data_IF_302298434550
#
_entry.id   IF_302298434550
#
_cell.length_a   1.000
_cell.length_b   1.000
_cell.length_c   1.000
_cell.angle_alpha   90.00
_cell.angle_beta   90.00
_cell.angle_gamma   90.00
#
_symmetry.space_group_name_H-M   'P 1'
#
loop_
_entity.id
_entity.type
_entity.pdbx_description
1 polymer ?
#
# COMPACT_ATOMS: atom_id res chain seq x y z
N UNK A 1 -5.58 -26.12 9.78
CA UNK A 1 -6.50 -24.26 9.39
C UNK A 1 -7.53 -24.17 9.88
N UNK A 2 -7.94 -23.86 10.95
CA UNK A 2 -9.71 -23.64 10.98
C UNK A 2 -9.94 -22.09 10.58
N UNK A 3 -10.61 -22.10 9.60
CA UNK A 3 -11.26 -20.61 9.08
C UNK A 3 -12.11 -20.31 10.27
N UNK A 4 -12.46 -19.15 10.48
CA UNK A 4 -13.47 -18.72 11.22
C UNK A 4 -14.29 -17.33 10.43
N UNK A 5 -15.39 -17.37 10.17
CA UNK A 5 -16.18 -16.11 9.33
C UNK A 5 -16.90 -15.28 10.38
N UNK A 6 -15.85 -14.20 10.54
CA UNK A 6 -16.16 -13.41 11.52
C UNK A 6 -17.26 -12.73 11.39
N UNK A 7 -17.55 -12.27 9.69
CA UNK A 7 -18.84 -11.61 8.93
C UNK A 7 -20.34 -12.18 9.47
N UNK A 8 -19.93 -13.26 9.45
CA UNK A 8 -21.26 -13.96 9.17
C UNK A 8 -22.08 -13.57 10.34
N UNK A 9 -23.40 -13.61 9.85
CA UNK A 9 -24.31 -12.55 10.93
C UNK A 9 -23.90 -11.22 11.70
N UNK A 10 -22.81 -10.74 11.59
CA UNK A 10 -22.38 -9.50 11.94
C UNK A 10 -23.32 -8.33 11.87
N UNK A 11 -23.07 -7.46 12.87
CA UNK A 11 -24.18 -6.31 13.55
C UNK A 11 -22.75 -5.26 12.20
N UNK A 12 -23.72 -4.54 11.37
CA UNK A 12 -23.39 -3.56 10.27
C UNK A 12 -22.25 -2.71 10.74
N UNK A 13 -22.36 -1.84 11.90
CA UNK A 13 -21.34 -1.22 12.63
C UNK A 13 -20.25 -2.03 12.99
N UNK A 14 -19.67 -3.00 12.67
CA UNK A 14 -18.64 -3.82 12.97
C UNK A 14 -17.79 -4.07 11.85
N UNK A 15 -18.07 -3.35 10.71
CA UNK A 15 -17.60 -3.32 9.45
C UNK A 15 -17.04 -4.14 9.16
N UNK A 16 -17.11 -5.79 9.37
CA UNK A 16 -16.19 -7.02 8.97
C UNK A 16 -15.14 -7.37 9.87
N UNK A 17 -15.20 -6.22 10.83
CA UNK A 17 -13.84 -7.28 11.93
C UNK A 17 -14.94 -8.10 13.17
N UNK A 18 -15.94 -8.37 13.10
CA UNK A 18 -16.28 -9.23 14.32
C UNK A 18 -15.75 -8.98 15.71
N UNK A 19 -15.80 -7.91 15.97
CA UNK A 19 -15.24 -7.45 17.43
C UNK A 19 -16.44 -8.72 18.56
N UNK A 20 -17.49 -8.36 18.27
CA UNK A 20 -18.70 -9.07 19.18
C UNK A 20 -18.17 -10.64 19.57
N UNK A 21 -17.66 -11.48 18.67
CA UNK A 21 -17.75 -12.83 18.55
C UNK A 21 -16.33 -13.31 18.50
N UNK A 22 -15.28 -12.21 19.08
CA UNK A 22 -13.91 -12.55 18.99
C UNK A 22 -13.61 -13.63 20.33
N UNK A 23 -14.15 -12.41 21.55
CA UNK A 23 -14.22 -13.30 22.49
C UNK A 23 -14.83 -14.66 23.00
N UNK A 24 -15.33 -15.23 22.46
CA UNK A 24 -16.31 -16.84 22.51
C UNK A 24 -14.78 -17.22 21.49
N UNK A 25 -14.84 -17.16 20.55
CA UNK A 25 -13.85 -17.97 19.63
C UNK A 25 -12.26 -18.13 20.17
N UNK A 26 -11.75 -17.04 21.12
CA UNK A 26 -10.52 -17.08 22.43
C UNK A 26 -11.09 -17.86 22.98
N UNK A 27 -12.23 -17.75 23.97
CA UNK A 27 -12.30 -19.16 24.65
C UNK A 27 -12.63 -20.65 24.05
N UNK A 28 -13.56 -20.75 23.30
CA UNK A 28 -13.82 -21.76 22.65
C UNK A 28 -12.39 -22.39 21.85
N UNK A 29 -11.33 -22.13 20.95
CA UNK A 29 -9.86 -22.65 20.73
C UNK A 29 -9.10 -22.29 21.63
N UNK A 30 -8.97 -21.82 22.82
CA UNK A 30 -8.37 -21.34 24.24
C UNK A 30 -6.66 -21.74 23.39
N UNK A 31 -6.34 -20.48 22.69
CA UNK A 31 -4.55 -20.30 21.97
C UNK A 31 -4.13 -19.90 23.12
N UNK A 32 -2.38 -20.74 22.46
CA UNK A 32 -1.05 -20.25 23.54
C UNK A 32 -1.39 -18.90 22.75
N UNK A 33 -1.08 -18.53 21.76
CA UNK A 33 -0.83 -17.16 21.40
C UNK A 33 -1.91 -16.51 19.98
N UNK A 34 -2.40 -15.30 20.68
CA UNK A 34 -3.56 -14.53 19.96
C UNK A 34 -2.32 -13.69 18.84
N UNK A 35 -2.63 -13.37 17.60
CA UNK A 35 -2.21 -12.50 17.14
C UNK A 35 -2.86 -11.48 15.81
N UNK A 36 -2.66 -10.41 16.16
CA UNK A 36 -3.82 -9.31 15.84
C UNK A 36 -3.09 -8.59 14.96
N UNK A 37 -3.48 -8.73 13.30
CA UNK A 37 -3.11 -7.44 12.48
C UNK A 37 -3.96 -6.51 12.00
N UNK A 38 -3.75 -5.48 12.18
CA UNK A 38 -4.56 -4.20 12.09
C UNK A 38 -3.74 -3.09 12.45
N UNK A 39 -4.49 -1.63 12.38
CA UNK A 39 -4.11 -0.32 12.74
C UNK A 39 -4.13 0.03 14.17
N UNK A 40 -3.96 0.59 14.79
CA UNK A 40 -3.55 0.76 16.41
C UNK A 40 -5.56 0.70 16.66
N UNK A 41 -6.43 1.54 16.20
CA UNK A 41 -7.57 1.87 16.42
C UNK A 41 -8.62 0.87 16.65
N UNK A 42 -8.00 -0.41 16.13
CA UNK A 42 -8.95 -1.50 15.58
C UNK A 42 -8.23 -2.59 16.46
N UNK A 43 -7.07 -3.02 16.68
CA UNK A 43 -6.59 -3.15 17.41
C UNK A 43 -6.61 -3.24 18.87
N UNK A 44 -7.00 -1.60 18.94
CA UNK A 44 -7.62 -1.40 20.40
C UNK A 44 -9.10 -1.97 21.25
N UNK A 45 -9.89 -2.18 19.85
CA UNK A 45 -11.25 -2.79 20.29
C UNK A 45 -11.32 -3.75 20.36
N UNK A 46 -10.22 -4.80 19.35
CA UNK A 46 -10.13 -6.90 19.67
C UNK A 46 -9.02 -6.40 21.38
N UNK A 47 -8.24 -5.49 21.60
CA UNK A 47 -8.24 -5.95 23.40
C UNK A 47 -8.89 -5.57 24.52
N UNK A 48 -10.30 -4.52 24.07
CA UNK A 48 -11.10 -4.45 25.12
C UNK A 48 -11.79 -5.46 25.22
N UNK A 49 -12.59 -6.77 24.02
CA UNK A 49 -12.63 -7.73 23.86
C UNK A 49 -12.51 -8.91 24.80
N UNK A 50 -10.40 -8.63 25.00
CA UNK A 50 -10.04 -10.09 25.94
C UNK A 50 -10.24 -9.21 27.45
N UNK A 51 -10.78 -8.16 27.93
CA UNK A 51 -10.35 -7.68 28.96
C UNK A 51 -10.43 -8.94 30.29
N UNK A 52 -11.82 -9.56 29.77
CA UNK A 52 -12.68 -10.20 30.97
C UNK A 52 -12.39 -11.71 29.88
N UNK A 53 -11.51 -11.88 29.38
CA UNK A 53 -10.91 -13.59 28.72
C UNK A 53 -10.25 -14.01 29.84
N UNK A 54 -10.08 -14.94 30.26
CA UNK A 54 -8.97 -15.65 31.46
C UNK A 54 -7.82 -15.66 30.54
N UNK A 55 -6.88 -15.11 31.01
CA UNK A 55 -5.20 -15.21 30.42
C UNK A 55 -4.90 -16.04 30.35
N UNK A 56 -4.67 -17.31 29.36
CA UNK A 56 -3.85 -17.94 29.04
C UNK A 56 -2.87 -18.33 28.27
N UNK A 57 -2.75 -16.75 27.65
CA UNK A 57 -2.88 -16.97 26.17
C UNK A 57 -1.67 -15.63 25.98
N UNK A 58 -0.53 -15.48 24.72
CA UNK A 58 0.65 -14.30 24.67
C UNK A 58 -0.54 -13.71 23.67
N UNK A 59 -0.37 -12.09 23.62
CA UNK A 59 -1.06 -11.55 23.18
C UNK A 59 0.50 -10.85 21.60
N UNK A 60 0.56 -10.97 20.63
CA UNK A 60 1.22 -10.68 19.57
C UNK A 60 0.30 -9.14 18.77
N UNK A 61 0.85 -8.47 18.73
CA UNK A 61 0.36 -7.38 17.88
C UNK A 61 1.28 -6.86 16.73
N UNK A 62 0.53 -7.35 15.23
CA UNK A 62 1.15 -7.09 14.20
C UNK A 62 1.01 -5.68 13.72
N UNK A 63 1.40 -4.54 14.15
CA UNK A 63 0.73 -3.18 13.99
C UNK A 63 1.13 -2.43 12.64
N UNK A 64 0.02 -2.16 11.34
CA UNK A 64 -0.25 -1.38 10.42
C UNK A 64 0.12 -0.10 11.00
N UNK A 65 0.95 0.42 10.75
CA UNK A 65 1.06 2.12 10.69
C UNK A 65 1.37 2.72 9.78
N UNK A 66 0.85 3.73 8.94
CA UNK A 66 1.18 4.43 7.72
C UNK A 66 1.33 5.75 7.82
N UNK A 67 1.40 6.43 9.34
CA UNK A 67 1.69 7.60 9.43
C UNK A 67 2.63 7.92 11.03
N UNK A 68 3.50 8.33 10.49
CA UNK A 68 4.52 9.41 11.93
C UNK A 68 3.69 10.01 12.69
N UNK A 69 3.36 9.95 14.01
CA UNK A 69 2.60 10.46 15.06
C UNK A 69 1.96 9.17 15.97
N UNK A 70 1.52 9.56 16.49
CA UNK A 70 0.35 8.48 17.36
C UNK A 70 -0.63 9.05 18.40
N UNK A 71 -1.74 8.65 18.19
CA UNK A 71 -2.46 8.55 19.40
C UNK A 71 -1.42 7.72 20.72
N UNK A 72 -1.29 8.95 21.40
CA UNK A 72 -0.33 8.17 22.80
C UNK A 72 -1.50 7.15 23.70
N UNK A 73 -2.64 7.36 23.80
CA UNK A 73 -3.79 6.39 24.87
C UNK A 73 -3.56 5.29 24.01
N UNK A 74 -3.81 4.74 22.50
CA UNK A 74 -4.01 4.00 22.10
C UNK A 74 -2.83 3.04 21.99
N UNK A 75 -1.57 3.65 21.78
CA UNK A 75 -0.08 3.05 21.72
C UNK A 75 0.23 2.76 23.08
N UNK A 76 -0.46 3.60 24.39
CA UNK A 76 -0.12 2.87 25.72
C UNK A 76 -1.14 1.43 25.92
N UNK A 77 -2.31 1.27 25.20
CA UNK A 77 -2.99 0.36 25.80
C UNK A 77 -2.56 -0.81 24.90
N UNK A 78 -2.10 -1.03 23.74
CA UNK A 78 -1.48 -1.65 23.05
C UNK A 78 -0.32 -2.42 23.39
N UNK A 79 0.84 -1.49 23.98
CA UNK A 79 2.25 -1.49 25.14
C UNK A 79 1.98 -2.24 26.00
N UNK A 80 0.56 -1.85 27.00
CA UNK A 80 0.09 -2.52 28.31
C UNK A 80 -0.26 -4.11 27.87
N UNK A 81 -1.12 -4.25 26.90
CA UNK A 81 -1.78 -5.48 26.90
C UNK A 81 -1.23 -6.20 26.07
N UNK A 82 -0.09 -6.12 25.05
CA UNK A 82 0.51 -7.01 24.18
C UNK A 82 2.24 -7.45 24.98
N UNK A 83 2.27 -8.70 24.35
CA UNK A 83 3.69 -9.63 24.98
C UNK A 83 4.61 -8.86 24.20
N UNK A 84 4.16 -8.78 22.78
CA UNK A 84 5.51 -8.53 21.55
C UNK A 84 4.33 -7.54 20.64
N UNK A 85 5.09 -6.70 20.36
CA UNK A 85 4.93 -5.40 18.84
C UNK A 85 5.71 -6.12 17.94
N UNK A 86 4.86 -6.10 16.56
CA UNK A 86 5.50 -6.71 15.36
C UNK A 86 5.33 -4.86 14.60
N UNK A 87 6.25 -5.05 13.60
CA UNK A 87 5.61 -3.68 12.76
C UNK A 87 6.73 -4.12 11.40
N UNK A 88 6.38 -3.27 10.21
CA UNK A 88 6.72 -4.19 8.72
C UNK A 88 8.06 -3.63 8.79
N UNK A 89 8.67 -2.82 9.23
CA UNK A 89 10.16 -2.22 8.94
C UNK A 89 11.24 -1.85 10.01
N UNK A 90 12.37 -1.47 10.06
CA UNK A 90 13.19 -1.36 11.59
C UNK A 90 13.13 -0.04 11.45
N UNK A 91 12.36 0.95 10.62
CA UNK A 91 12.00 2.51 10.51
C UNK A 91 11.21 2.82 11.28
N UNK A 92 9.88 1.75 11.71
CA UNK A 92 8.51 1.48 12.26
C UNK A 92 9.04 1.52 13.75
N UNK A 93 10.35 0.14 13.93
CA UNK A 93 10.52 -0.34 15.08
C UNK A 93 11.32 1.01 15.66
N UNK A 94 11.94 1.43 14.91
CA UNK A 94 13.11 2.81 15.97
C UNK A 94 11.96 4.11 15.83
N UNK A 95 10.76 3.83 15.57
CA UNK A 95 9.63 5.31 15.37
C UNK A 95 8.89 5.03 16.66
N UNK A 96 8.94 3.04 16.86
CA UNK A 96 7.69 3.18 18.12
C UNK A 96 8.90 2.92 19.07
N UNK A 97 10.14 2.38 19.36
CA UNK A 97 10.84 2.58 19.89
C UNK A 97 11.02 4.40 20.80
N UNK A 98 10.71 5.11 20.00
CA UNK A 98 10.73 6.70 20.51
C UNK A 98 9.33 7.12 21.30
N UNK A 99 8.61 6.03 21.18
CA UNK A 99 7.20 6.59 21.88
C UNK A 99 6.47 5.78 22.60
N UNK A 100 7.07 4.50 22.69
CA UNK A 100 6.21 3.87 23.87
C UNK A 100 7.71 3.82 25.34
N UNK A 101 6.88 3.14 26.33
CA UNK A 101 7.43 3.38 27.60
C UNK A 101 8.07 2.50 28.57
N UNK A 102 7.24 1.25 28.22
CA UNK A 102 7.47 -0.17 28.91
C UNK A 102 9.23 -0.53 28.93
N UNK A 103 10.24 -1.05 29.48
CA UNK A 103 11.25 -0.86 29.48
C UNK A 103 11.62 -1.81 28.51
N UNK A 104 10.90 -2.92 28.53
CA UNK A 104 11.27 -4.64 28.18
C UNK A 104 9.80 -4.85 27.09
N UNK A 105 9.10 -3.86 26.70
CA UNK A 105 8.69 -4.51 25.21
C UNK A 105 9.28 -5.39 23.87
N UNK A 106 9.32 -6.38 23.49
CA UNK A 106 9.48 -7.04 22.71
C UNK A 106 9.05 -6.28 21.37
N UNK A 107 9.97 -5.61 20.50
CA UNK A 107 9.23 -5.23 18.92
C UNK A 107 10.40 -6.10 18.42
N UNK A 108 9.37 -6.88 17.21
CA UNK A 108 10.55 -7.30 16.29
C UNK A 108 9.64 -6.78 15.21
N UNK A 109 10.69 -6.92 13.79
CA UNK A 109 10.25 -6.67 12.43
C UNK A 109 9.68 -8.06 11.58
N UNK A 110 8.92 -7.67 10.71
CA UNK A 110 8.53 -8.48 10.03
C UNK A 110 8.22 -7.92 9.23
N UNK A 111 8.44 -8.13 7.72
CA UNK A 111 8.59 -7.41 6.37
C UNK A 111 7.17 -7.68 5.59
N UNK A 112 6.97 -7.52 4.72
CA UNK A 112 6.17 -8.13 3.47
C UNK A 112 7.06 -9.23 2.58
N UNK A 113 6.66 -10.17 2.42
CA UNK A 113 6.92 -10.73 1.24
C UNK A 113 6.06 -10.34 0.05
N UNK A 114 6.20 -10.99 -1.20
CA UNK A 114 5.83 -11.22 -2.27
C UNK A 114 5.87 -12.94 -2.74
N UNK A 115 4.63 -12.95 -3.29
CA UNK A 115 4.57 -14.44 -4.01
C UNK A 115 5.08 -14.63 -5.73
N UNK A 116 6.16 -14.64 -5.69
CA UNK A 116 6.52 -14.37 -6.84
C UNK A 116 6.54 -15.80 -7.85
N UNK A 117 5.63 -16.75 -7.81
CA UNK A 117 5.09 -17.31 -8.18
C UNK A 117 3.56 -16.73 -8.84
N UNK A 118 3.03 -16.33 -8.78
CA UNK A 118 2.14 -15.17 -9.38
C UNK A 118 2.29 -14.26 -10.15
N UNK A 119 2.94 -13.06 -8.99
CA UNK A 119 3.36 -12.10 -8.81
C UNK A 119 4.67 -11.94 -9.88
N UNK A 120 4.78 -11.44 -11.36
CA UNK A 120 6.17 -12.25 -12.69
C UNK A 120 5.66 -11.36 -13.89
N UNK A 121 7.09 -10.85 -14.62
CA UNK A 121 6.84 -10.80 -15.69
C UNK A 121 5.90 -12.23 -17.06
N UNK A 122 5.40 -10.88 -17.68
CA UNK A 122 4.01 -12.06 -19.01
C UNK A 122 5.11 -11.77 -20.27
N UNK A 123 4.83 -12.66 -21.28
CA UNK A 123 5.42 -12.43 -22.72
C UNK A 123 4.90 -10.96 -23.25
N UNK A 124 5.68 -10.57 -23.63
CA UNK A 124 5.13 -9.20 -24.50
C UNK A 124 3.69 -9.65 -25.32
N UNK A 125 3.76 -10.73 -25.84
CA UNK A 125 2.31 -11.16 -26.56
C UNK A 125 1.04 -11.17 -25.77
N UNK A 126 1.40 -11.67 -24.75
CA UNK A 126 0.34 -11.64 -23.47
C UNK A 126 -0.09 -10.25 -23.05
N UNK A 127 0.99 -9.42 -22.64
CA UNK A 127 0.84 -8.05 -22.66
C UNK A 127 0.27 -7.16 -23.35
N UNK A 128 0.61 -7.55 -24.69
CA UNK A 128 -0.22 -6.54 -25.52
C UNK A 128 -1.32 -7.11 -25.95
N UNK A 129 -1.71 -8.58 -25.22
CA UNK A 129 -3.21 -8.79 -25.14
C UNK A 129 -4.07 -7.86 -24.48
N UNK A 130 -3.28 -7.80 -23.42
CA UNK A 130 -3.95 -7.32 -22.19
C UNK A 130 -4.35 -5.64 -22.51
N UNK A 131 -3.28 -5.18 -23.27
CA UNK A 131 -3.23 -3.62 -23.49
C UNK A 131 -4.54 -3.35 -24.06
N UNK A 132 -4.64 -3.94 -25.45
CA UNK A 132 -5.48 -4.25 -26.67
C UNK A 132 -6.86 -3.92 -26.22
N UNK A 133 -7.07 -4.81 -25.04
CA UNK A 133 -8.49 -5.11 -24.03
C UNK A 133 -8.68 -3.76 -23.38
N UNK A 134 -7.45 -3.40 -23.01
CA UNK A 134 -7.97 -1.77 -22.50
C UNK A 134 -7.62 -0.90 -22.65
N UNK A 135 -8.03 -1.05 -24.54
CA UNK A 135 -7.47 0.38 -25.37
C UNK A 135 -6.13 0.91 -25.24
N UNK A 136 -5.17 0.66 -24.89
CA UNK A 136 -4.28 1.29 -24.29
C UNK A 136 -3.16 0.81 -25.65
N UNK A 137 -2.60 2.01 -26.46
CA UNK A 137 -1.49 1.82 -27.73
C UNK A 137 -0.46 1.04 -27.59
N UNK A 138 -0.24 0.47 -27.92
CA UNK A 138 0.56 -0.98 -28.34
C UNK A 138 2.19 -0.08 -28.30
N UNK A 139 2.41 0.74 -28.57
CA UNK A 139 3.32 1.54 -28.46
C UNK A 139 3.41 2.76 -27.30
N UNK A 140 2.57 2.81 -26.35
CA UNK A 140 2.44 3.64 -25.24
C UNK A 140 3.53 3.39 -24.16
N UNK A 141 4.02 4.17 -22.97
CA UNK A 141 4.49 4.48 -22.42
C UNK A 141 3.93 4.39 -20.87
N UNK A 142 3.29 3.23 -20.37
CA UNK A 142 2.04 2.81 -19.43
C UNK A 142 2.76 3.56 -17.98
N UNK A 143 1.87 4.39 -17.19
CA UNK A 143 2.16 4.56 -15.94
C UNK A 143 0.67 3.92 -15.10
N UNK A 144 1.05 3.19 -13.92
CA UNK A 144 -0.21 2.63 -13.36
C UNK A 144 0.04 3.35 -12.24
N UNK A 145 -0.85 3.71 -11.70
CA UNK A 145 -1.52 3.73 -10.30
C UNK A 145 -2.86 2.67 -9.96
N UNK A 146 -2.54 2.08 -8.69
CA UNK A 146 -3.34 0.69 -8.62
C UNK A 146 -3.42 1.21 -7.52
N UNK A 147 -4.58 1.64 -6.49
CA UNK A 147 -4.95 1.77 -5.18
C UNK A 147 -6.51 2.16 -4.83
N UNK A 148 -6.13 2.09 -3.53
CA UNK A 148 -7.96 2.38 -3.27
C UNK A 148 -8.33 3.86 -3.09
N UNK A 149 -9.53 4.06 -3.82
CA UNK A 149 -9.75 5.69 -3.78
C UNK A 149 -10.21 6.02 -2.57
N UNK A 150 -8.65 6.90 -1.62
CA UNK A 150 -8.93 7.52 -0.44
C UNK A 150 -7.91 8.51 -0.64
N UNK A 151 -8.32 9.59 0.43
CA UNK A 151 -7.25 10.80 0.59
C UNK A 151 -6.12 10.63 0.97
N UNK A 152 -5.64 9.29 1.62
CA UNK A 152 -4.64 9.23 1.84
C UNK A 152 -3.79 9.09 0.75
N UNK A 153 -4.02 8.30 -0.17
CA UNK A 153 -3.79 7.99 -1.39
C UNK A 153 -3.25 8.84 -2.46
N UNK A 154 -3.52 9.68 -2.33
CA UNK A 154 -3.47 11.20 -3.28
C UNK A 154 -3.22 10.75 -4.75
N UNK A 155 -4.71 10.38 -4.94
CA UNK A 155 -4.80 10.65 -6.40
C UNK A 155 -4.64 11.42 -7.28
N UNK A 156 -5.59 12.35 -6.84
CA UNK A 156 -5.42 13.64 -7.52
C UNK A 156 -3.75 14.29 -7.77
N UNK A 157 -2.76 13.69 -6.80
CA UNK A 157 -1.31 14.74 -6.68
C UNK A 157 -1.19 13.55 -8.60
N UNK A 158 -1.20 12.39 -8.60
CA UNK A 158 -0.54 11.28 -9.62
C UNK A 158 -1.25 12.15 -10.84
N UNK A 159 -2.46 12.27 -11.02
CA UNK A 159 -3.11 13.03 -12.41
C UNK A 159 -2.82 14.33 -12.50
N UNK A 160 -2.20 15.44 -11.66
CA UNK A 160 -1.70 16.25 -11.74
C UNK A 160 -0.46 16.44 -12.27
N UNK A 161 0.64 15.18 -11.90
CA UNK A 161 1.89 15.23 -11.87
C UNK A 161 2.23 14.23 -13.45
N UNK A 162 0.83 13.78 -13.82
CA UNK A 162 0.90 12.98 -15.02
C UNK A 162 0.44 14.34 -16.19
N UNK A 163 -0.66 15.33 -15.76
CA UNK A 163 -0.94 16.06 -16.91
C UNK A 163 0.33 17.65 -17.07
N UNK A 164 1.28 17.23 -15.82
CA UNK A 164 2.59 18.11 -16.33
C UNK A 164 3.35 17.57 -17.25
N UNK A 165 3.47 16.23 -16.88
CA UNK A 165 4.27 15.10 -18.08
C UNK A 165 4.30 15.59 -19.26
N UNK A 166 2.74 15.40 -19.96
CA UNK A 166 1.91 15.49 -21.04
C UNK A 166 2.65 16.75 -21.68
N UNK A 167 2.67 18.17 -20.75
CA UNK A 167 2.76 19.72 -20.95
C UNK A 167 4.11 19.88 -21.60
N UNK A 168 5.15 18.78 -20.93
CA UNK A 168 6.51 18.94 -21.29
C UNK A 168 7.10 18.13 -22.68
N UNK A 169 6.39 16.79 -22.70
CA UNK A 169 6.29 16.03 -23.80
C UNK A 169 5.18 15.34 -24.45
N UNK A 170 4.51 17.07 -25.28
CA UNK A 170 3.35 16.45 -25.88
C UNK A 170 3.12 15.75 -26.57
N UNK A 171 4.71 15.07 -27.31
CA UNK A 171 4.57 14.13 -28.75
C UNK A 171 4.95 12.90 -28.05
N UNK A 172 5.08 12.61 -27.07
CA UNK A 172 5.51 11.28 -26.51
C UNK A 172 4.44 10.44 -26.43
N UNK A 173 3.93 8.95 -26.28
CA UNK A 173 2.85 8.35 -26.30
C UNK A 173 2.63 7.86 -24.91
N UNK A 174 2.58 8.93 -23.71
CA UNK A 174 2.60 8.83 -22.83
C UNK A 174 0.80 8.34 -22.29
N UNK A 175 0.80 6.89 -21.57
CA UNK A 175 -0.81 6.77 -21.00
C UNK A 175 -0.83 6.17 -19.42
N UNK A 176 -1.42 7.32 -18.95
CA UNK A 176 -1.58 6.58 -17.21
C UNK A 176 -3.23 5.49 -17.03
N UNK A 177 -2.57 4.34 -16.54
CA UNK A 177 -3.85 3.67 -15.95
C UNK A 177 -4.17 3.78 -14.30
N UNK A 178 -5.54 4.27 -14.22
CA UNK A 178 -5.93 3.82 -12.80
C UNK A 178 -6.62 3.09 -13.14
N UNK A 179 -6.33 2.04 -11.66
CA UNK A 179 -7.34 0.91 -11.01
C UNK A 179 -7.51 1.75 -9.94
N UNK A 180 -8.66 1.63 -9.80
CA UNK A 180 -9.49 2.44 -8.60
C UNK A 180 -10.95 2.68 -8.17
N UNK A 181 -11.36 2.45 -7.12
CA UNK A 181 -13.16 2.68 -7.27
C UNK A 181 -13.37 4.13 -7.47
N UNK A 182 -14.45 4.39 -8.35
CA UNK A 182 -14.64 5.76 -8.69
C UNK A 182 -16.10 5.92 -8.45
N UNK A 183 -17.00 5.30 -7.79
CA UNK A 183 -18.32 5.31 -7.73
C UNK A 183 -18.19 6.29 -5.68
N UNK A 184 -19.17 7.19 -5.59
CA UNK A 184 -19.36 7.45 -4.51
C UNK A 184 -20.24 6.43 -3.33
N UNK A 185 -20.88 5.62 -3.93
CA UNK A 185 -21.83 5.33 -2.99
C UNK A 185 -20.48 3.39 -2.67
N UNK A 186 -19.48 3.15 -3.03
CA UNK A 186 -18.44 2.64 -2.50
C UNK A 186 -17.23 3.40 -1.82
N UNK A 187 -17.51 4.59 -1.50
CA UNK A 187 -16.35 5.39 -0.47
C UNK A 187 -15.00 6.02 -1.47
N UNK A 188 -15.61 6.08 -3.06
CA UNK A 188 -14.62 6.88 -3.70
C UNK A 188 -14.39 8.48 -3.05
N UNK A 189 -13.17 8.92 -2.59
CA UNK A 189 -12.93 10.16 -2.30
C UNK A 189 -12.75 11.09 -3.36
N UNK A 190 -12.08 10.54 -4.39
CA UNK A 190 -11.45 11.48 -5.70
C UNK A 190 -12.60 10.75 -7.05
N UNK A 191 -12.44 12.06 -7.85
CA UNK A 191 -13.08 11.85 -9.28
C UNK A 191 -11.93 11.92 -10.44
N UNK A 192 -11.48 11.01 -10.44
CA UNK A 192 -10.14 10.90 -10.94
C UNK A 192 -10.29 11.07 -12.56
N UNK A 193 -11.11 10.96 -13.00
CA UNK A 193 -11.40 11.93 -14.28
C UNK A 193 -12.07 13.28 -14.85
N UNK A 194 -12.92 13.99 -13.15
CA UNK A 194 -12.90 14.95 -13.47
C UNK A 194 -11.72 15.82 -13.19
N UNK A 195 -10.85 15.19 -12.23
CA UNK A 195 -9.48 15.80 -12.21
C UNK A 195 -8.42 16.56 -13.19
N UNK A 196 -8.54 15.18 -13.77
CA UNK A 196 -7.67 15.13 -15.13
C UNK A 196 -7.97 16.08 -15.96
N UNK A 197 -9.30 15.97 -16.33
CA UNK A 197 -9.80 17.41 -17.30
C UNK A 197 -9.64 18.37 -16.90
N UNK A 198 -9.61 18.70 -15.78
CA UNK A 198 -9.80 20.16 -15.13
C UNK A 198 -8.32 20.53 -15.00
N UNK A 199 -7.55 19.65 -15.15
CA UNK A 199 -5.83 20.01 -14.86
C UNK A 199 -5.37 20.20 -16.28
N UNK A 200 -6.05 19.61 -17.29
CA UNK A 200 -5.64 19.76 -18.55
C UNK A 200 -6.09 21.53 -19.20
N UNK A 201 -7.16 21.56 -18.41
CA UNK A 201 -7.73 23.33 -19.03
C UNK A 201 -6.91 24.47 -18.53
N UNK A 202 -6.51 23.65 -17.41
CA UNK A 202 -5.76 24.66 -16.16
C UNK A 202 -4.36 25.16 -16.97
N UNK A 203 -4.14 23.53 -17.66
CA UNK A 203 -2.62 23.85 -18.69
C UNK A 203 -2.60 24.16 -19.68
N UNK A 204 -4.01 24.41 -20.27
CA UNK A 204 -4.18 25.04 -21.25
C UNK A 204 -4.06 24.11 -22.61
N UNK A 205 -4.33 22.46 -21.95
CA UNK A 205 -4.08 21.26 -22.92
C UNK A 205 -5.34 20.90 -23.48
N UNK A 206 -5.45 20.81 -24.85
CA UNK A 206 -6.30 20.22 -25.59
C UNK A 206 -7.00 18.87 -24.88
N UNK A 207 -8.20 19.03 -24.43
CA UNK A 207 -8.72 17.82 -23.91
C UNK A 207 -9.10 16.86 -24.67
N UNK A 208 -9.75 17.20 -26.23
CA UNK A 208 -9.61 16.41 -27.49
C UNK A 208 -8.32 15.65 -28.04
N UNK A 209 -7.27 16.01 -27.83
CA UNK A 209 -6.21 14.88 -27.96
C UNK A 209 -5.24 14.52 -26.63
N UNK A 210 -5.37 15.28 -25.31
CA UNK A 210 -4.49 14.37 -24.33
C UNK A 210 -6.30 13.36 -23.56
N UNK A 211 -7.37 13.89 -23.57
CA UNK A 211 -8.91 13.25 -22.57
C UNK A 211 -8.54 11.88 -22.81
N UNK A 212 -7.80 10.93 -23.81
CA UNK A 212 -7.66 9.96 -23.61
C UNK A 212 -6.88 9.06 -23.48
N UNK A 213 -5.44 9.88 -22.50
CA UNK A 213 -4.52 9.52 -22.13
C UNK A 213 -4.77 9.04 -20.99
N UNK A 214 -5.56 8.97 -20.19
CA UNK A 214 -5.82 8.35 -18.53
C UNK A 214 -6.69 7.23 -19.21
N UNK A 215 -6.96 6.11 -18.88
CA UNK A 215 -7.94 4.96 -18.65
C UNK A 215 -8.13 4.68 -17.27
N UNK A 216 -9.48 4.40 -17.17
CA UNK A 216 -9.83 3.67 -15.70
C UNK A 216 -10.32 2.71 -15.39
N UNK A 217 -9.79 1.47 -14.68
CA UNK A 217 -10.41 0.35 -14.19
C UNK A 217 -11.16 0.59 -12.96
N UNK A 218 -12.48 0.67 -13.06
CA UNK A 218 -13.61 0.77 -11.62
C UNK A 218 -13.10 -0.32 -10.95
N UNK A 219 -12.73 -0.34 -9.51
CA UNK A 219 -12.60 -1.17 -8.71
C UNK A 219 -13.75 -1.00 -7.12
N UNK A 220 -15.08 -0.45 -7.85
CA UNK A 220 -15.82 -0.15 -6.94
C UNK A 220 -16.58 -1.29 -6.65
N UNK A 221 -17.03 -2.09 -5.22
CA UNK A 221 -17.53 -3.09 -4.95
C UNK A 221 -19.04 -2.81 -5.13
N UNK A 222 -20.20 -3.78 -4.98
CA UNK A 222 -19.22 -5.19 -5.34
C UNK A 222 -19.25 -6.12 -6.91
N UNK A 223 -18.79 -5.39 -7.45
CA UNK A 223 -18.71 -5.73 -9.33
C UNK A 223 -17.26 -6.20 -9.55
N UNK A 224 -16.12 -5.76 -8.30
CA UNK A 224 -14.77 -5.88 -9.09
C UNK A 224 -13.93 -6.59 -8.09
N UNK A 225 -13.91 -7.84 -7.67
CA UNK A 225 -13.27 -8.67 -7.29
C UNK A 225 -12.10 -8.79 -8.23
N UNK A 226 -11.00 -8.89 -8.19
CA UNK A 226 -10.22 -9.26 -8.96
C UNK A 226 -8.79 -10.40 -7.76
N UNK A 227 -8.84 -10.87 -8.68
CA UNK A 227 -8.16 -12.37 -7.93
C UNK A 227 -6.48 -12.25 -8.08
N UNK A 228 -5.27 -12.52 -8.00
CA UNK A 228 -4.14 -12.34 -7.94
C UNK A 228 -3.61 -12.32 -9.52
N UNK A 229 -4.17 -12.86 -10.46
CA UNK A 229 -3.44 -13.28 -11.40
C UNK A 229 -3.96 -12.21 -12.52
N UNK A 230 -5.35 -11.74 -12.02
CA UNK A 230 -5.72 -10.50 -12.60
C UNK A 230 -5.21 -9.69 -12.99
N UNK A 231 -5.10 -9.03 -10.67
CA UNK A 231 -4.05 -7.80 -10.46
C UNK A 231 -2.61 -8.41 -11.21
N UNK A 232 -1.93 -9.43 -11.59
CA UNK A 232 -0.43 -9.76 -12.37
C UNK A 232 -0.78 -8.95 -13.37
N UNK A 233 -2.14 -9.15 -14.19
CA UNK A 233 -1.85 -8.65 -15.71
C UNK A 233 -2.37 -7.39 -15.43
N UNK A 234 -3.16 -6.70 -14.56
CA UNK A 234 -2.64 -5.41 -14.77
C UNK A 234 -1.78 -4.60 -14.45
N UNK A 235 -0.99 -5.37 -13.35
CA UNK A 235 0.70 -4.78 -13.41
C UNK A 235 1.69 -5.33 -14.97
N UNK A 236 1.24 -6.09 -15.23
CA UNK A 236 2.13 -6.31 -16.67
C UNK A 236 1.91 -5.39 -18.00
N UNK A 237 0.90 -4.69 -17.71
CA UNK A 237 0.45 -3.41 -18.66
C UNK A 237 0.68 -2.44 -18.70
N UNK A 238 1.94 -2.18 -17.80
CA UNK A 238 2.43 -0.91 -16.85
C UNK A 238 3.44 -0.84 -17.29
N UNK A 239 4.60 0.10 -17.39
CA UNK A 239 5.93 0.19 -17.65
C UNK A 239 6.82 0.84 -15.94
N UNK A 240 6.12 1.86 -15.95
CA UNK A 240 6.31 2.21 -14.81
C UNK A 240 5.08 2.29 -13.73
N UNK A 241 5.43 2.02 -12.00
CA UNK A 241 5.00 1.94 -11.11
C UNK A 241 4.17 3.98 -10.34
N UNK A 242 3.34 4.28 -10.04
CA UNK A 242 2.97 5.41 -9.58
C UNK A 242 2.26 5.30 -8.00
N UNK A 243 3.01 5.38 -7.05
CA UNK A 243 1.85 6.17 -5.83
C UNK A 243 2.56 7.16 -5.17
N UNK A 244 1.38 8.17 -5.23
CA UNK A 244 1.53 9.15 -4.48
C UNK A 244 0.71 9.70 -2.87
N UNK A 245 1.06 8.37 -2.02
CA UNK A 245 0.30 8.32 -0.95
C UNK A 245 0.83 9.01 -0.18
N UNK A 246 0.29 9.80 0.89
CA UNK A 246 0.95 10.74 2.10
C UNK A 246 1.52 9.58 3.26
N UNK A 247 1.42 8.35 2.99
CA UNK A 247 1.74 7.94 3.96
C UNK A 247 1.58 6.51 3.71
N UNK A 248 2.51 4.92 4.36
CA UNK A 248 2.46 4.01 3.35
C UNK A 248 2.77 3.14 4.99
N UNK A 249 2.38 1.89 5.38
CA UNK A 249 3.16 1.02 6.05
C UNK A 249 4.30 0.48 5.46
N UNK A 250 3.67 -0.02 4.56
CA UNK A 250 5.25 -0.70 3.73
C UNK A 250 5.04 -0.67 1.97
N UNK A 251 4.14 -0.88 1.72
CA UNK A 251 4.20 -0.49 0.17
C UNK A 251 3.90 -2.05 -0.67
N UNK A 252 3.09 -2.92 -0.50
CA UNK A 252 2.84 -4.11 -0.78
C UNK A 252 2.80 -4.11 -2.48
N UNK A 253 1.74 -3.10 -2.99
CA UNK A 253 1.47 -2.73 -4.39
C UNK A 253 2.50 -2.73 -5.01
N UNK A 254 3.58 -2.16 -4.35
CA UNK A 254 4.97 -1.70 -5.26
C UNK A 254 5.70 -2.29 -5.31
N UNK A 255 5.74 -3.62 -4.38
CA UNK A 255 6.97 -4.88 -4.00
C UNK A 255 5.90 -5.90 -4.92
N UNK A 256 4.93 -6.21 -4.97
CA UNK A 256 3.64 -6.81 -5.99
C UNK A 256 4.68 -6.33 -7.57
N UNK A 257 4.05 -4.94 -7.68
CA UNK A 257 4.25 -4.77 -9.28
C UNK A 257 6.09 -4.86 -9.37
N UNK A 258 7.06 -4.86 -8.93
CA UNK A 258 8.30 -4.46 -9.65
C UNK A 258 8.76 -6.06 -9.65
N UNK A 259 7.76 -7.36 -9.24
CA UNK A 259 8.51 -8.78 -9.19
C UNK A 259 7.87 -8.62 -10.50
N UNK A 260 6.79 -7.79 -11.65
CA UNK A 260 6.85 -7.83 -13.08
C UNK A 260 7.71 -7.16 -14.02
N UNK A 261 8.84 -6.13 -13.56
CA UNK A 261 10.04 -5.86 -13.82
C UNK A 261 10.09 -4.32 -13.85
N UNK A 262 8.59 -3.81 -13.27
CA UNK A 262 8.18 -2.55 -13.31
C UNK A 262 9.55 -1.43 -12.49
N UNK A 263 9.97 -0.32 -12.84
CA UNK A 263 10.37 0.68 -12.13
C UNK A 263 9.14 1.69 -10.96
N UNK A 264 9.65 1.80 -10.11
CA UNK A 264 8.44 2.91 -9.09
C UNK A 264 8.86 4.19 -8.71
N UNK A 265 7.73 4.93 -9.18
CA UNK A 265 7.74 6.55 -8.60
C UNK A 265 6.76 6.53 -6.98
N UNK A 266 7.53 6.74 -6.14
CA UNK A 266 6.51 7.01 -4.78
C UNK A 266 7.36 8.15 -4.89
N UNK A 267 6.07 8.82 -3.13
CA UNK A 267 7.00 9.70 -2.68
C UNK A 267 8.39 9.30 -1.40
N UNK A 268 9.20 10.10 -0.83
CA UNK A 268 10.42 9.53 -0.27
C UNK A 268 9.76 9.09 1.15
N UNK A 269 8.91 8.24 1.35
CA UNK A 269 8.61 7.91 2.70
C UNK A 269 9.96 6.90 2.96
N UNK A 270 9.94 6.77 4.13
CA UNK A 270 10.91 5.78 5.04
C UNK A 270 10.83 4.37 4.67
N UNK A 271 9.16 3.85 4.81
CA UNK A 271 8.60 2.37 4.50
C UNK A 271 9.39 2.03 3.24
N UNK A 272 9.34 2.65 2.25
CA UNK A 272 10.02 2.44 0.74
C UNK A 272 11.69 1.87 1.37
N UNK A 273 12.35 2.71 1.73
CA UNK A 273 13.70 2.24 2.13
C UNK A 273 13.87 1.00 2.07
N UNK A 274 12.93 -0.23 2.75
CA UNK A 274 13.68 -1.31 3.39
C UNK A 274 13.67 -2.36 2.46
N UNK A 275 12.92 -1.71 0.79
CA UNK A 275 13.42 -2.43 0.05
C UNK A 275 13.51 -2.00 -1.73
N UNK A 276 13.11 -0.50 -1.55
CA UNK A 276 13.55 0.31 -2.55
C UNK A 276 14.76 0.49 -2.92
N UNK A 277 15.16 0.28 -4.16
CA UNK A 277 16.81 1.38 -4.29
C UNK A 277 16.60 2.39 -5.62
N UNK A 278 17.85 3.19 -5.68
CA UNK A 278 17.69 4.50 -7.05
C UNK A 278 17.88 3.49 -7.57
N UNK A 279 18.04 2.45 -8.45
CA UNK A 279 18.20 1.30 -9.53
C UNK A 279 17.24 0.77 -9.58
N UNK A 280 16.20 0.94 -9.27
CA UNK A 280 14.18 0.13 -8.88
C UNK A 280 13.55 1.16 -8.88
N UNK A 281 13.89 2.82 -8.36
CA UNK A 281 12.85 3.59 -7.94
C UNK A 281 13.12 4.76 -8.13
N UNK A 282 12.49 6.25 -8.22
CA UNK A 282 12.68 7.17 -8.19
C UNK A 282 11.23 7.73 -7.12
N UNK A 283 12.16 8.27 -6.17
CA UNK A 283 11.39 8.87 -5.28
C UNK A 283 11.37 10.72 -5.01
N UNK A 284 9.96 11.10 -4.77
CA UNK A 284 9.86 12.47 -4.91
C UNK A 284 10.20 12.50 -3.71
N UNK A 285 10.69 13.98 -3.80
CA UNK A 285 11.02 14.22 -2.50
C UNK A 285 9.97 15.41 -1.32
N UNK A 286 9.98 14.51 -0.68
CA UNK A 286 8.96 15.50 0.75
C UNK A 286 9.13 17.40 0.68
N UNK A 287 8.15 17.61 0.42
CA UNK A 287 8.43 19.11 0.12
C UNK A 287 7.78 19.91 1.80
N UNK A 288 6.64 19.39 2.12
CA UNK A 288 5.65 19.66 3.33
C UNK A 288 5.15 18.55 4.04
N UNK A 289 4.78 18.89 5.08
CA UNK A 289 3.45 17.84 5.77
C UNK A 289 2.81 19.15 6.82
N UNK A 290 1.93 17.86 7.29
CA UNK A 290 0.54 18.35 7.93
C UNK A 290 0.05 17.37 8.63
N UNK A 291 -0.89 17.80 9.45
CA UNK A 291 -0.98 16.55 10.40
C UNK A 291 -2.52 16.29 10.21
N UNK A 292 -2.80 15.00 9.93
CA UNK A 292 -3.92 14.57 9.66
C UNK A 292 -5.37 14.87 10.85
N UNK A 293 -6.12 15.63 10.36
CA UNK A 293 -7.11 15.49 11.64
C UNK A 293 -8.54 14.38 11.21
N UNK A 294 -8.49 13.91 12.37
CA UNK A 294 -9.11 12.52 12.77
C UNK A 294 -10.45 12.91 13.96
N UNK A 295 -11.08 12.36 13.82
CA UNK A 295 -12.09 12.75 14.92
C UNK A 295 -11.36 12.23 16.25
N UNK A 296 -10.79 11.33 16.43
CA UNK A 296 -10.50 10.52 17.82
C UNK A 296 -9.09 10.62 18.27
N UNK A 297 -8.31 11.32 17.21
CA UNK A 297 -6.99 11.57 17.52
C UNK A 297 -6.15 12.73 16.99
N UNK A 298 -5.22 13.44 17.25
CA UNK A 298 -4.45 14.28 16.69
C UNK A 298 -2.80 13.83 16.62
N UNK A 299 -2.21 14.03 15.61
CA UNK A 299 -0.52 13.98 15.46
C UNK A 299 -0.34 12.88 14.53
N UNK A 300 -0.95 12.48 14.03
CA UNK A 300 -0.22 11.94 12.81
C UNK A 300 0.17 12.18 11.53
N UNK A 301 1.04 12.12 11.31
CA UNK A 301 1.80 13.34 9.99
C UNK A 301 2.13 12.39 8.54
N UNK A 302 1.41 13.61 8.01
CA UNK A 302 1.13 13.41 6.51
C UNK A 302 2.01 14.20 5.94
N UNK A 303 2.62 13.42 4.29
CA UNK A 303 3.94 13.83 3.61
C UNK A 303 3.24 14.31 2.54
N UNK A 304 3.62 15.55 1.73
CA UNK A 304 3.18 15.83 0.79
C UNK A 304 4.92 16.05 -0.27
N UNK A 305 4.29 16.19 -1.90
CA UNK A 305 5.14 16.51 -2.31
C UNK A 305 4.64 17.89 -3.83
N UNK A 306 5.38 18.09 -4.88
CA UNK A 306 4.49 18.85 -5.26
C UNK A 306 4.26 18.37 -6.91
N UNK A 307 3.09 18.48 -7.98
CA UNK A 307 2.73 17.78 -9.09
C UNK A 307 4.17 18.24 -10.15
N UNK A 308 4.78 19.16 -9.86
CA UNK A 308 6.20 19.06 -10.75
C UNK A 308 7.23 17.90 -10.38
N UNK A 309 7.37 17.92 -9.06
CA UNK A 309 8.47 16.98 -8.62
C UNK A 309 7.61 15.53 -8.77
N UNK A 310 6.24 14.74 -8.77
CA UNK A 310 5.97 13.91 -9.55
C UNK A 310 5.88 13.83 -10.97
N UNK A 311 5.90 14.84 -11.98
CA UNK A 311 6.06 14.86 -13.41
C UNK A 311 7.72 14.72 -13.26
N UNK A 312 8.16 15.11 -12.90
CA UNK A 312 9.67 15.09 -12.87
C UNK A 312 10.59 13.16 -12.33
N UNK A 313 9.73 13.21 -11.68
CA UNK A 313 10.07 11.75 -11.57
C UNK A 313 9.61 10.45 -12.02
N UNK A 314 8.39 10.95 -12.27
CA UNK A 314 7.84 10.09 -13.81
C UNK A 314 8.87 10.37 -15.07
N UNK A 315 9.20 11.15 -15.39
CA UNK A 315 10.17 11.33 -16.55
C UNK A 315 11.41 10.67 -16.13
N UNK A 316 11.99 11.03 -15.14
CA UNK A 316 13.30 9.87 -14.81
C UNK A 316 12.84 8.38 -14.75
N UNK A 317 11.97 7.69 -14.26
CA UNK A 317 11.50 6.45 -14.11
C UNK A 317 11.80 5.69 -15.57
N UNK A 318 11.08 6.93 -16.62
CA UNK A 318 10.67 6.71 -18.16
C UNK A 318 12.16 6.48 -18.22
N UNK A 319 13.27 6.73 -18.19
CA UNK A 319 14.59 7.00 -18.76
C UNK A 319 15.53 5.68 -17.90
N UNK A 320 14.66 5.35 -16.68
CA UNK A 320 15.26 3.85 -16.31
C UNK A 320 14.24 2.16 -16.55
N UNK A 321 13.46 2.87 -17.87
CA UNK A 321 12.57 1.64 -18.23
C UNK A 321 14.04 1.01 -19.49
N UNK A 322 14.22 -0.66 -18.93
CA UNK A 322 14.79 -1.07 -20.09
C UNK A 322 15.00 -2.53 -19.19
N UNK A 323 15.70 -3.34 -19.87
CA UNK A 323 16.34 -4.91 -19.48
C UNK A 323 16.85 -4.46 -18.06
N UNK A 324 17.52 -3.83 -18.04
CA UNK A 324 18.68 -4.05 -16.93
C UNK A 324 17.92 -3.51 -15.84
N UNK A 325 17.40 -2.49 -15.30
CA UNK A 325 16.52 -2.14 -14.01
C UNK A 325 14.96 -3.35 -14.11
N UNK A 326 14.20 -3.83 -15.56
CA UNK A 326 13.73 -5.06 -15.38
C UNK A 326 13.94 -5.86 -14.60
N UNK A 327 15.40 -6.56 -14.66
CA UNK A 327 16.10 -7.48 -14.01
C UNK A 327 16.31 -7.49 -12.81
N UNK A 328 16.75 -5.93 -12.32
CA UNK A 328 16.96 -5.68 -11.02
C UNK A 328 15.67 -5.74 -10.50
N UNK A 329 14.34 -5.43 -10.66
CA UNK A 329 12.92 -5.13 -9.78
C UNK A 329 12.67 -6.60 -9.81
N UNK A 330 13.02 -7.49 -10.21
CA UNK A 330 12.30 -8.57 -10.33
C UNK A 330 13.16 -9.87 -9.50
N UNK A 331 14.52 -9.22 -9.74
CA UNK A 331 15.39 -9.97 -8.79
C UNK A 331 15.57 -9.80 -7.11
N UNK A 332 14.97 -8.11 -6.92
CA UNK A 332 14.87 -7.94 -5.96
C UNK A 332 13.22 -8.29 -4.93
N UNK A 333 12.31 -8.28 -5.84
CA UNK A 333 11.02 -8.84 -5.54
C UNK A 333 11.24 -10.97 -5.00
N UNK A 334 12.00 -11.20 -5.77
CA UNK A 334 12.16 -12.82 -5.90
C UNK A 334 13.25 -12.99 -4.20
N UNK A 335 13.38 -12.25 -3.88
CA UNK A 335 14.76 -11.62 -3.31
C UNK A 335 14.02 -12.16 -1.69
N UNK A 336 12.44 -11.97 -2.07
CA UNK A 336 11.42 -11.70 -0.74
C UNK A 336 10.65 -12.35 -0.85
N UNK A 337 10.40 -13.75 -0.90
CA UNK A 337 9.29 -14.86 -0.59
C UNK A 337 8.68 -14.82 0.88
N UNK A 338 7.61 -14.80 0.76
CA UNK A 338 7.00 -15.03 1.67
C UNK A 338 7.45 -16.12 3.03
N UNK A 339 7.75 -17.08 2.68
CA UNK A 339 8.38 -17.92 3.26
C UNK A 339 10.11 -17.64 4.01
N UNK A 340 10.63 -17.34 2.81
CA UNK A 340 11.69 -16.59 3.81
C UNK A 340 11.34 -15.73 4.66
N UNK A 341 10.79 -14.74 4.59
CA UNK A 341 10.42 -13.73 5.61
C UNK A 341 9.70 -14.27 6.88
N UNK A 342 9.09 -15.32 6.90
CA UNK A 342 8.35 -15.81 7.62
C UNK A 342 9.59 -16.62 8.85
N UNK A 343 10.15 -17.52 8.08
CA UNK A 343 11.69 -18.22 8.51
C UNK A 343 12.18 -16.85 9.34
N UNK A 344 12.61 -16.16 8.90
CA UNK A 344 13.54 -15.23 9.47
C UNK A 344 12.95 -14.50 10.62
N UNK A 345 11.53 -14.11 10.66
CA UNK A 345 10.78 -13.72 11.59
C UNK A 345 10.64 -14.75 12.71
N UNK A 346 10.25 -16.04 12.19
CA UNK A 346 10.42 -17.49 13.21
C UNK A 346 11.62 -17.61 14.47
N UNK A 347 12.82 -17.64 13.23
CA UNK A 347 14.43 -17.81 13.60
C UNK A 347 14.63 -16.72 14.70
N UNK A 348 13.80 -15.18 14.20
CA UNK A 348 14.36 -13.82 15.49
C UNK A 348 13.87 -14.23 16.91
N UNK A 349 12.67 -14.92 17.01
CA UNK A 349 11.95 -15.08 18.01
C UNK A 349 12.34 -16.59 18.64
N UNK A 350 12.98 -17.16 18.03
CA UNK A 350 13.20 -18.33 18.40
C UNK A 350 14.57 -18.47 19.24
N UNK A 351 15.27 -17.67 18.54
CA UNK A 351 16.86 -17.40 18.95
C UNK A 351 16.80 -16.74 20.67
N UNK A 352 15.87 -15.73 20.63
CA UNK A 352 15.87 -15.22 21.93
C UNK A 352 15.24 -16.23 23.16
N UNK A 353 15.34 -16.89 23.36
CA UNK A 353 14.81 -17.77 24.56
C UNK A 353 16.11 -17.59 25.39
N UNK A 354 16.50 -16.63 25.69
CA UNK A 354 17.32 -16.22 27.11
C UNK A 354 17.01 -15.81 28.29
#
# INVERSE_FOLDING_TARGET
VIQYDAAANEDPREQGFGFNKFKEYVETVNPDIIMIYNDPIVINQFIQQLKDVAKSWKLWVYLDQVYKGADMGLLRNIENAADRIICFTDTWKTHLMTRLTTPNIKIDVMEHGVDSLVFKPLSDSERNGIRKNLNIPANAIVFLNMNRNSQRKRLDLTLMGFARLLKEFPDKPFHLLMVTGVKPEGGAYYQPLQIYLNELELLGLDNLKYGTRVSIVDTTPPTAYFNDEAINQLYNVADVGVNTSNGEGFGLCQLEHMATGAPQVVLDLDCYKAFMTDETSVRCPLKSYSYLQMTAGVGLTEYTTTAEDVASAMKNAVAMCGRETSEKCVALARSRPWSKICDAFLESILEKKD
#
